data_IF_955869499722
#
_entry.id   IF_955869499722
#
_cell.length_a   1.000
_cell.length_b   1.000
_cell.length_c   1.000
_cell.angle_alpha   90.00
_cell.angle_beta   90.00
_cell.angle_gamma   90.00
#
_symmetry.space_group_name_H-M   'P 1'
#
loop_
_entity.id
_entity.type
_entity.pdbx_description
1 polymer ?
#
# COMPACT_ATOMS: atom_id res chain seq x y z
N UNK A 1 -4.71 -11.06 -7.26
CA UNK A 1 -3.44 -11.11 -8.44
C UNK A 1 -3.17 -11.67 -9.06
N UNK A 2 -3.68 -11.48 -10.76
CA UNK A 2 -3.55 -12.13 -11.77
C UNK A 2 -1.94 -13.16 -12.11
N UNK A 3 -1.35 -12.59 -11.17
CA UNK A 3 0.36 -12.99 -11.41
C UNK A 3 0.50 -14.47 -10.46
N UNK A 4 -0.09 -14.72 -9.53
CA UNK A 4 0.34 -16.13 -8.64
C UNK A 4 -0.96 -16.55 -7.72
N UNK A 5 -0.89 -17.98 -7.99
CA UNK A 5 -1.60 -18.70 -6.72
C UNK A 5 -0.69 -18.94 -5.80
N UNK A 6 0.39 -18.17 -5.55
CA UNK A 6 0.59 -19.19 -4.24
C UNK A 6 0.73 -18.51 -2.68
N UNK A 7 1.20 -18.93 -1.68
CA UNK A 7 1.03 -18.15 -0.37
C UNK A 7 1.02 -17.09 -0.09
N UNK A 8 0.50 -15.70 0.37
CA UNK A 8 0.81 -14.74 0.17
C UNK A 8 1.99 -14.39 1.58
N UNK A 9 2.46 -15.05 2.21
CA UNK A 9 3.76 -15.34 2.51
C UNK A 9 4.99 -15.52 2.06
N UNK A 10 4.89 -16.31 1.03
CA UNK A 10 5.77 -16.06 -0.06
C UNK A 10 6.19 -15.00 -0.84
N UNK A 11 5.10 -13.84 -1.09
CA UNK A 11 5.07 -12.93 -1.62
C UNK A 11 6.23 -11.43 -1.05
N UNK A 12 5.52 -11.88 0.36
CA UNK A 12 6.17 -10.67 1.28
C UNK A 12 7.52 -11.41 1.39
N UNK A 13 7.69 -12.67 1.74
CA UNK A 13 9.53 -12.77 1.73
C UNK A 13 10.09 -12.33 0.63
N UNK A 14 9.93 -13.07 -0.69
CA UNK A 14 10.09 -12.41 -1.51
C UNK A 14 10.56 -11.03 -2.13
N UNK A 15 9.83 -10.17 -1.89
CA UNK A 15 9.54 -9.00 -1.43
C UNK A 15 10.79 -8.07 -0.86
N UNK A 16 10.53 -8.89 0.27
CA UNK A 16 11.54 -8.66 1.62
C UNK A 16 12.85 -8.80 1.27
N UNK A 17 13.24 -10.00 0.74
CA UNK A 17 14.34 -10.48 0.71
C UNK A 17 15.28 -9.89 -0.82
N UNK A 18 13.97 -9.67 -1.42
CA UNK A 18 14.86 -9.05 -2.78
C UNK A 18 15.24 -7.54 -2.49
N UNK A 19 14.42 -6.56 -1.75
CA UNK A 19 14.95 -5.15 -1.14
C UNK A 19 16.09 -5.49 -0.24
N UNK A 20 16.60 -6.54 0.41
CA UNK A 20 17.42 -6.75 1.24
C UNK A 20 18.76 -6.87 0.20
N UNK A 21 18.67 -7.37 -0.57
CA UNK A 21 20.13 -7.77 -1.46
C UNK A 21 20.57 -6.04 -1.78
N UNK A 22 19.50 -5.44 -2.35
CA UNK A 22 19.93 -3.95 -3.62
C UNK A 22 20.04 -3.14 -2.22
N UNK A 23 19.57 -3.25 -1.26
CA UNK A 23 19.20 -1.91 -0.48
C UNK A 23 19.58 -2.69 1.79
N UNK A 24 21.01 -3.04 1.49
CA UNK A 24 21.19 -3.95 2.70
C UNK A 24 21.05 -3.17 3.74
N UNK A 25 21.39 -1.87 3.73
CA UNK A 25 21.44 -0.80 5.14
C UNK A 25 20.28 -0.01 5.13
N UNK A 26 18.81 -0.67 4.31
CA UNK A 26 18.14 -0.04 4.35
C UNK A 26 17.14 -0.64 5.35
N UNK A 27 16.88 -1.20 6.71
CA UNK A 27 16.41 -2.55 7.29
C UNK A 27 15.19 -2.70 7.65
N UNK A 28 14.45 -0.74 7.55
CA UNK A 28 13.21 -0.73 7.52
C UNK A 28 12.44 -0.72 6.60
N UNK A 29 13.10 -0.78 5.14
CA UNK A 29 12.57 -1.01 4.10
C UNK A 29 12.34 -2.43 3.89
N UNK A 30 12.98 -3.53 4.57
CA UNK A 30 12.94 -4.90 4.14
C UNK A 30 11.63 -4.94 4.81
N UNK A 31 11.38 -4.66 6.45
CA UNK A 31 10.43 -4.96 6.87
C UNK A 31 9.42 -4.55 6.44
N UNK A 32 9.15 -3.12 5.72
CA UNK A 32 8.23 -2.92 4.86
C UNK A 32 7.79 -3.62 3.54
N UNK A 33 8.69 -3.95 3.11
CA UNK A 33 8.28 -5.71 2.09
C UNK A 33 7.56 -6.17 3.26
N UNK A 34 7.99 -7.25 4.01
CA UNK A 34 7.37 -8.23 4.73
C UNK A 34 6.00 -7.43 4.57
N UNK A 35 5.92 -6.40 4.87
CA UNK A 35 4.44 -6.37 5.85
C UNK A 35 3.75 -5.75 4.96
N UNK A 36 3.81 -4.74 3.99
CA UNK A 36 3.23 -3.90 3.41
C UNK A 36 1.49 -4.54 2.72
N UNK A 37 1.61 -5.92 2.69
CA UNK A 37 0.37 -6.44 2.35
C UNK A 37 -0.73 -7.37 3.58
N UNK A 38 -0.02 -6.79 4.54
CA UNK A 38 -0.70 -7.78 5.72
C UNK A 38 -1.90 -7.28 5.94
N UNK A 39 -2.19 -6.37 5.37
CA UNK A 39 -3.97 -5.88 5.29
C UNK A 39 -4.71 -6.02 4.57
N UNK A 40 -4.19 -7.90 3.77
CA UNK A 40 -5.07 -8.69 3.21
C UNK A 40 -5.99 -10.09 4.38
N UNK A 41 -5.17 -9.41 5.36
CA UNK A 41 -6.46 -9.90 6.35
C UNK A 41 -7.72 -10.21 6.41
N UNK A 42 -7.99 -8.92 6.10
CA UNK A 42 -9.55 -8.41 6.14
C UNK A 42 -10.25 -9.67 5.31
N UNK A 43 -10.11 -10.42 4.76
CA UNK A 43 -10.80 -11.09 3.93
C UNK A 43 -10.79 -12.38 4.85
N UNK A 44 -10.15 -12.59 6.03
CA UNK A 44 -10.43 -13.72 6.67
C UNK A 44 -11.16 -13.66 7.62
N UNK A 45 -12.25 -14.60 7.74
CA UNK A 45 -13.37 -14.69 8.35
C UNK A 45 -12.99 -13.64 9.93
N UNK A 46 -12.09 -14.17 10.36
CA UNK A 46 -11.59 -13.72 11.83
C UNK A 46 -11.74 -11.82 11.78
N UNK A 47 -11.44 -11.77 11.00
CA UNK A 47 -11.03 -10.14 10.44
C UNK A 47 -12.09 -9.07 9.78
N UNK A 48 -12.91 -9.56 9.84
CA UNK A 48 -14.42 -9.58 9.22
C UNK A 48 -15.27 -10.03 7.99
N UNK A 49 -14.15 -10.87 7.14
CA UNK A 49 -14.72 -11.83 5.63
C UNK A 49 -14.28 -10.91 4.68
N UNK A 50 -14.19 -9.47 4.34
CA UNK A 50 -14.95 -8.74 3.74
C UNK A 50 -14.80 -9.32 2.24
N UNK A 51 -15.35 -8.68 1.82
CA UNK A 51 -15.76 -9.18 -0.27
C UNK A 51 -14.27 -8.46 -0.77
N UNK A 52 -13.50 -9.44 -1.23
CA UNK A 52 -12.47 -8.90 -2.00
C UNK A 52 -11.97 -7.49 -2.78
N UNK A 53 -13.43 -7.05 -3.07
CA UNK A 53 -12.92 -5.69 -3.57
C UNK A 53 -12.63 -4.48 -3.06
N UNK A 54 -13.08 -4.26 -2.12
CA UNK A 54 -13.33 -3.62 -0.19
C UNK A 54 -12.10 -4.21 0.25
N UNK A 55 -10.88 -5.08 -0.22
CA UNK A 55 -9.53 -5.50 0.35
C UNK A 55 -8.74 -5.13 -0.77
N UNK A 56 -8.14 -5.43 -1.96
CA UNK A 56 -7.10 -5.44 -2.55
C UNK A 56 -7.79 -4.80 -3.98
N UNK A 57 -6.39 -4.58 -4.96
CA UNK A 57 -6.68 -4.25 -5.99
C UNK A 57 -6.14 -2.10 -6.21
N UNK A 58 -5.80 -2.02 -6.96
CA UNK A 58 -5.84 -0.59 -7.23
C UNK A 58 -6.29 0.75 -6.36
N UNK A 59 -5.63 1.40 -5.88
CA UNK A 59 -6.57 2.51 -4.85
C UNK A 59 -6.88 4.09 -5.77
N UNK A 60 -7.79 4.45 -5.37
CA UNK A 60 -7.60 5.92 -6.10
C UNK A 60 -8.61 6.11 -4.94
N UNK A 61 -8.44 7.93 -4.75
CA UNK A 61 -9.13 8.77 -3.98
C UNK A 61 -10.49 8.86 -4.29
N UNK A 62 -11.82 8.76 -3.51
CA UNK A 62 -12.55 9.52 -3.35
C UNK A 62 -13.15 10.74 -3.44
N UNK A 63 -14.63 11.40 -3.78
CA UNK A 63 -14.76 12.70 -3.29
C UNK A 63 -14.33 13.49 -4.37
N UNK A 64 -13.30 13.01 -5.36
CA UNK A 64 -13.22 13.92 -6.68
C UNK A 64 -13.46 13.12 -7.93
N UNK A 65 -12.73 13.84 -9.12
CA UNK A 65 -13.20 12.54 -10.70
C UNK A 65 -12.23 11.65 -10.74
N UNK A 66 -12.98 10.79 -10.81
CA UNK A 66 -12.25 9.50 -11.32
C UNK A 66 -11.26 10.00 -12.78
N UNK A 67 -9.93 9.61 -12.06
CA UNK A 67 -9.34 9.61 -13.71
C UNK A 67 -9.37 8.51 -14.79
N UNK A 68 -8.93 8.55 -16.02
CA UNK A 68 -8.89 7.63 -16.64
C UNK A 68 -8.13 6.58 -16.66
N UNK A 69 -6.65 7.07 -15.83
CA UNK A 69 -5.93 6.21 -15.61
C UNK A 69 -5.90 4.95 -14.31
N UNK A 70 -7.29 4.97 -14.18
CA UNK A 70 -7.37 4.41 -12.60
C UNK A 70 -8.01 2.45 -14.10
N UNK A 71 -7.51 1.93 -13.81
CA UNK A 71 -7.64 0.52 -14.64
C UNK A 71 -9.60 -0.24 -14.39
N UNK A 72 -10.13 -0.21 -15.58
CA UNK A 72 -11.25 -0.44 -16.10
C UNK A 72 -12.15 0.78 -15.65
N UNK A 73 -11.41 2.41 -15.88
CA UNK A 73 -12.51 3.43 -15.91
C UNK A 73 -13.61 3.15 -15.80
N UNK A 74 -14.05 2.78 -17.32
CA UNK A 74 -15.41 2.69 -17.74
C UNK A 74 -16.46 2.13 -16.87
N UNK A 75 -16.08 1.73 -15.93
CA UNK A 75 -16.85 0.92 -14.74
C UNK A 75 -17.30 2.11 -13.89
N UNK A 76 -16.82 3.18 -13.57
CA UNK A 76 -17.48 4.64 -12.64
C UNK A 76 -18.49 5.59 -13.45
N UNK A 77 -19.18 5.10 -14.72
CA UNK A 77 -20.49 5.81 -14.92
C UNK A 77 -21.55 4.51 -14.39
N UNK A 78 -21.21 3.70 -13.40
CA UNK A 78 -22.14 3.25 -12.68
C UNK A 78 -21.95 3.73 -11.65
N UNK A 79 -21.08 4.31 -10.55
CA UNK A 79 -20.63 4.93 -9.40
C UNK A 79 -21.43 5.97 -9.11
N UNK A 80 -22.29 6.41 -8.11
CA UNK A 80 -23.04 7.59 -7.91
C UNK A 80 -22.31 8.59 -7.41
N UNK A 81 -20.94 8.52 -7.54
CA UNK A 81 -19.96 9.78 -7.44
C UNK A 81 -19.58 10.50 -8.69
N UNK A 82 -19.42 9.45 -9.48
CA UNK A 82 -19.62 10.20 -10.93
C UNK A 82 -20.18 11.16 -10.95
N UNK A 83 -21.37 11.37 -11.22
CA UNK A 83 -22.23 12.26 -11.56
C UNK A 83 -22.21 13.34 -10.54
N UNK A 84 -21.95 12.95 -9.39
CA UNK A 84 -22.56 14.21 -7.96
C UNK A 84 -21.81 15.11 -8.52
N UNK A 85 -21.96 16.37 -8.72
CA UNK A 85 -21.35 17.79 -8.91
C UNK A 85 -20.51 18.10 -7.45
N UNK A 86 -20.26 17.00 -6.41
CA UNK A 86 -19.74 17.98 -5.99
C UNK A 86 -18.43 17.16 -5.64
N UNK A 87 -18.17 16.13 -6.02
CA UNK A 87 -16.98 15.18 -6.96
C UNK A 87 -16.54 14.91 -8.01
N UNK A 88 -17.53 15.56 -9.09
CA UNK A 88 -17.13 15.11 -10.65
C UNK A 88 -15.73 16.09 -11.21
N UNK A 89 -15.43 16.91 -10.23
CA UNK A 89 -14.45 18.08 -10.82
C UNK A 89 -12.77 17.80 -10.01
N UNK A 90 -12.27 17.97 -10.75
CA UNK A 90 -10.65 17.44 -10.54
C UNK A 90 -10.01 17.46 -8.94
N UNK A 91 -10.72 18.50 -8.33
CA UNK A 91 -10.33 18.24 -6.80
C UNK A 91 -11.05 18.28 -6.11
N UNK A 92 -12.90 18.04 -6.44
CA UNK A 92 -13.72 17.79 -6.11
C UNK A 92 -14.30 18.29 -4.15
N UNK A 93 -13.68 17.83 -3.44
CA UNK A 93 -14.20 17.83 -1.97
C UNK A 93 -12.74 18.24 -1.08
N UNK A 94 -11.84 18.47 -2.25
CA UNK A 94 -10.69 18.85 -1.50
C UNK A 94 -9.84 20.13 -1.89
N UNK A 95 -8.82 20.90 -1.12
CA UNK A 95 -7.80 21.59 -1.55
C UNK A 95 -7.14 21.55 -1.99
N UNK A 96 -6.47 22.45 -3.71
CA UNK A 96 -4.67 22.03 -4.42
C UNK A 96 -3.61 22.04 -3.09
N UNK A 97 -3.14 20.61 -2.89
CA UNK A 97 -1.88 20.33 -2.34
C UNK A 97 -2.30 20.42 -0.80
N UNK A 98 -3.25 19.93 -0.60
CA UNK A 98 -3.79 19.37 0.54
C UNK A 98 -2.98 18.33 1.36
N UNK A 99 -2.22 17.26 0.48
CA UNK A 99 -1.37 16.34 1.20
C UNK A 99 -2.04 14.86 0.99
N UNK A 100 -1.79 14.00 0.79
CA UNK A 100 -2.54 13.16 0.41
C UNK A 100 -3.02 12.20 1.93
N UNK A 101 -2.44 12.66 2.95
CA UNK A 101 -2.83 12.40 4.21
C UNK A 101 -4.40 12.80 4.67
N UNK A 102 -4.89 13.97 3.77
CA UNK A 102 -6.15 14.56 3.69
C UNK A 102 -6.83 13.97 2.69
N UNK A 103 -6.52 13.19 1.90
CA UNK A 103 -7.20 12.72 0.71
C UNK A 103 -7.86 11.38 0.93
N UNK A 104 -9.18 11.12 1.20
CA UNK A 104 -10.02 10.02 1.57
C UNK A 104 -9.88 9.01 0.10
N UNK A 105 -8.77 7.81 0.12
CA UNK A 105 -8.70 7.17 -0.85
C UNK A 105 -9.29 5.45 -0.23
N UNK A 106 -9.94 5.16 -1.44
CA UNK A 106 -10.84 3.85 -1.50
C UNK A 106 -10.00 2.80 -0.43
N UNK A 107 -10.96 2.16 0.42
CA UNK A 107 -10.76 1.65 1.54
C UNK A 107 -9.94 -0.36 1.21
N UNK A 108 -8.83 -0.22 1.72
CA UNK A 108 -7.77 -1.88 1.57
C UNK A 108 -7.25 -2.10 2.17
N UNK A 109 -6.51 -3.06 1.88
CA UNK A 109 -5.30 -3.38 2.31
C UNK A 109 -4.34 -2.41 2.58
N UNK A 110 -4.05 -0.90 2.30
CA UNK A 110 -2.86 -0.59 2.40
C UNK A 110 -3.10 0.55 3.43
N UNK A 111 -4.71 0.99 3.58
CA UNK A 111 -5.20 1.93 4.24
C UNK A 111 -5.25 1.22 5.54
N UNK A 112 -5.65 0.15 5.93
CA UNK A 112 -6.29 -0.85 7.27
C UNK A 112 -4.82 -1.34 7.65
N UNK A 113 -3.37 -1.85 7.43
CA UNK A 113 -2.64 -1.55 7.19
C UNK A 113 -1.41 -0.65 7.87
N UNK A 114 -1.92 0.48 7.22
CA UNK A 114 -1.25 2.03 8.01
C UNK A 114 -1.83 2.39 8.96
N UNK A 115 -3.12 2.15 9.05
CA UNK A 115 -3.83 2.76 9.91
C UNK A 115 -3.04 1.58 11.54
N UNK A 116 -2.66 -0.15 11.24
CA UNK A 116 -2.64 -0.89 12.60
C UNK A 116 -0.96 -0.36 12.78
N UNK A 117 -0.39 -0.28 11.92
CA UNK A 117 0.67 0.38 11.65
C UNK A 117 0.89 1.80 12.98
N UNK A 118 0.52 2.61 13.06
CA UNK A 118 -0.07 3.86 13.08
C UNK A 118 -0.13 3.77 14.63
N UNK A 119 -1.73 3.00 14.85
CA UNK A 119 -2.19 2.98 16.40
C UNK A 119 -1.59 1.99 17.11
N UNK A 120 -0.65 1.30 16.28
CA UNK A 120 0.32 0.54 17.47
C UNK A 120 1.75 1.26 17.25
N UNK A 121 1.79 2.49 17.04
CA UNK A 121 2.87 3.17 16.82
C UNK A 121 4.03 2.77 17.12
N UNK A 122 4.14 2.53 15.86
CA UNK A 122 5.58 1.75 14.92
C UNK A 122 6.64 2.77 14.93
N UNK A 123 7.29 2.44 15.51
CA UNK A 123 9.04 3.48 15.19
C UNK A 123 9.71 3.32 13.32
N UNK A 124 8.73 2.68 12.66
CA UNK A 124 9.24 2.78 11.10
C UNK A 124 8.95 4.18 10.69
N UNK A 125 10.19 4.67 9.76
CA UNK A 125 10.05 5.91 9.35
C UNK A 125 8.72 6.27 8.63
N UNK A 126 8.61 7.78 8.63
CA UNK A 126 7.72 8.41 8.00
C UNK A 126 7.51 7.57 5.99
N UNK A 127 8.26 7.58 5.36
CA UNK A 127 8.57 6.98 3.97
C UNK A 127 8.14 5.57 4.08
N UNK A 128 8.25 4.57 5.13
CA UNK A 128 7.81 3.11 5.73
C UNK A 128 6.15 3.05 5.59
N UNK A 129 5.55 4.08 6.47
CA UNK A 129 4.47 4.68 6.20
C UNK A 129 3.58 5.12 4.80
N UNK A 130 4.24 6.04 4.43
CA UNK A 130 4.28 6.33 3.10
C UNK A 130 3.95 4.81 2.49
N UNK A 131 4.69 4.06 2.23
CA UNK A 131 4.49 3.26 1.24
C UNK A 131 3.84 2.35 1.37
N UNK A 132 3.09 1.67 2.73
CA UNK A 132 2.13 0.79 3.16
C UNK A 132 0.78 1.73 2.70
N UNK A 133 0.85 2.57 2.55
CA UNK A 133 -0.57 3.66 2.68
C UNK A 133 -0.99 3.64 1.25
N UNK A 134 0.44 3.72 0.33
CA UNK A 134 -0.06 3.99 -1.59
C UNK A 134 0.62 3.28 -2.39
N UNK A 135 0.97 2.37 -1.77
CA UNK A 135 1.77 1.16 -2.82
C UNK A 135 0.88 0.36 -4.00
N UNK A 136 -0.60 0.31 -3.66
CA UNK A 136 -1.45 0.37 -4.57
C UNK A 136 -2.35 1.54 -5.17
N UNK A 137 -1.69 2.57 -4.89
CA UNK A 137 -1.99 3.77 -5.71
C UNK A 137 -1.28 3.88 -7.04
N UNK A 138 -1.96 2.90 -7.86
CA UNK A 138 -1.37 2.86 -9.53
C UNK A 138 -1.66 4.21 -10.17
N UNK A 139 -2.45 5.05 -10.48
CA UNK A 139 -2.32 5.99 -10.78
C UNK A 139 -1.58 7.18 -10.34
N UNK A 140 -1.40 6.87 -9.23
CA UNK A 140 -0.34 8.35 -9.19
C UNK A 140 1.12 7.89 -9.40
N UNK A 141 1.59 6.98 -8.80
CA UNK A 141 2.80 6.28 -8.54
C UNK A 141 3.74 5.35 -9.94
N UNK A 142 1.89 5.20 -10.73
CA UNK A 142 2.77 4.64 -12.40
C UNK A 142 2.15 5.51 -13.49
N UNK A 143 1.14 6.54 -13.27
CA UNK A 143 0.86 7.04 -14.33
C UNK A 143 0.70 9.28 -13.89
N UNK A 144 1.00 9.42 -12.62
CA UNK A 144 0.89 10.49 -12.50
C UNK A 144 0.03 11.25 -12.30
N UNK A 145 -1.09 10.73 -12.07
CA UNK A 145 -2.79 11.13 -12.07
C UNK A 145 -2.80 11.66 -10.76
N UNK A 146 -3.58 12.48 -10.06
CA UNK A 146 -3.59 12.96 -8.41
C UNK A 146 -2.29 14.00 -7.88
N UNK A 147 -1.04 14.02 -8.71
CA UNK A 147 -0.22 14.86 -8.13
C UNK A 147 -0.78 16.42 -8.08
N UNK A 148 -1.72 16.70 -8.36
CA UNK A 148 -2.51 18.24 -7.84
C UNK A 148 -2.84 18.21 -6.34
N UNK A 149 -2.89 16.79 -5.43
CA UNK A 149 -3.10 17.06 -4.21
C UNK A 149 -1.87 16.57 -3.67
N UNK A 150 -0.90 16.37 -4.02
CA UNK A 150 0.04 15.90 -3.23
C UNK A 150 0.84 17.53 -2.42
N UNK A 151 1.27 17.00 -1.14
CA UNK A 151 2.32 18.18 -0.94
C UNK A 151 3.65 18.10 -1.07
N UNK A 152 4.54 18.56 -0.37
CA UNK A 152 5.80 18.36 -0.43
C UNK A 152 6.47 17.39 0.28
N UNK A 153 5.90 16.48 1.13
CA UNK A 153 6.25 15.74 1.64
C UNK A 153 5.89 14.47 1.02
N UNK A 154 4.63 14.35 0.36
CA UNK A 154 4.07 13.56 -0.27
C UNK A 154 5.71 12.96 -1.36
N UNK A 155 5.74 14.42 -2.29
CA UNK A 155 6.81 14.46 -3.45
C UNK A 155 7.87 13.79 -2.71
N UNK A 156 8.32 13.64 -1.60
CA UNK A 156 10.11 13.44 -1.57
C UNK A 156 9.75 11.88 -1.02
N UNK A 157 8.65 11.39 -0.73
CA UNK A 157 8.36 10.14 -0.24
C UNK A 157 8.29 9.16 -1.67
N UNK A 158 7.81 10.15 -2.59
CA UNK A 158 7.19 9.34 -4.32
C UNK A 158 8.67 8.40 -4.29
N UNK A 159 9.81 8.81 -4.33
CA UNK A 159 11.11 8.16 -4.17
C UNK A 159 11.21 6.75 -3.98
N UNK A 160 10.62 6.82 -2.32
CA UNK A 160 10.49 4.88 -1.99
C UNK A 160 9.74 4.29 -2.17
N UNK A 161 8.59 5.19 -2.39
CA UNK A 161 7.37 4.08 -2.97
C UNK A 161 7.73 3.82 -4.72
N UNK A 162 8.09 4.66 -5.57
CA UNK A 162 8.98 3.99 -7.02
C UNK A 162 9.70 2.47 -6.28
N UNK A 163 10.94 2.54 -5.70
CA UNK A 163 11.66 2.00 -5.00
C UNK A 163 11.51 0.87 -4.91
N UNK A 164 9.93 0.71 -4.05
CA UNK A 164 9.37 -0.25 -3.50
C UNK A 164 8.31 -1.01 -4.17
N UNK A 165 8.13 -0.11 -5.20
CA UNK A 165 6.52 -0.72 -6.15
C UNK A 165 7.49 -1.90 -7.30
N UNK A 166 9.16 -1.52 -7.70
CA UNK A 166 10.00 -2.40 -8.09
C UNK A 166 9.82 -3.80 -7.75
N UNK A 167 9.76 -3.97 -6.44
CA UNK A 167 9.96 -4.90 -6.07
C UNK A 167 8.86 -6.21 -5.57
N UNK A 168 7.69 -5.34 -5.07
CA UNK A 168 6.71 -5.74 -5.05
C UNK A 168 5.73 -6.41 -6.52
N UNK A 169 6.03 -5.55 -7.62
CA UNK A 169 5.72 -5.90 -8.97
C UNK A 169 6.64 -7.21 -9.35
N UNK A 170 8.14 -7.16 -9.22
CA UNK A 170 8.90 -8.17 -9.75
C UNK A 170 9.57 -9.21 -9.15
N UNK A 171 9.69 -8.77 -7.92
CA UNK A 171 10.41 -9.95 -6.83
C UNK A 171 9.48 -11.36 -7.13
N UNK A 172 8.21 -11.51 -7.89
CA UNK A 172 7.18 -12.56 -8.25
C UNK A 172 8.59 -13.96 -8.51
N UNK A 173 8.76 -14.79 -7.53
CA UNK A 173 9.62 -15.66 -8.29
C UNK A 173 8.73 -17.08 -8.06
N UNK A 174 9.48 -18.37 -8.75
CA UNK A 174 9.05 -19.51 -8.50
C UNK A 174 10.15 -20.22 -7.75
N UNK A 175 11.17 -19.29 -7.21
CA UNK A 175 12.14 -19.68 -5.97
C UNK A 175 11.44 -19.75 -4.49
N UNK A 176 11.16 -20.48 -3.68
CA UNK A 176 10.57 -20.09 -2.96
C UNK A 176 11.83 -19.62 -1.23
N UNK A 177 11.20 -18.55 -0.93
CA UNK A 177 12.38 -18.27 0.26
C UNK A 177 12.18 -19.12 1.52
N UNK A 178 13.45 -20.09 2.16
CA UNK A 178 13.27 -20.33 3.26
C UNK A 178 12.86 -19.60 4.28
N UNK A 179 11.83 -20.44 5.10
CA UNK A 179 11.65 -19.07 6.12
C UNK A 179 11.93 -19.66 7.45
N UNK A 180 12.26 -20.66 7.41
CA UNK A 180 13.17 -20.69 8.78
C UNK A 180 14.67 -20.16 9.38
N UNK A 181 15.36 -20.00 7.67
CA UNK A 181 16.68 -19.02 8.17
C UNK A 181 16.38 -17.80 7.89
N UNK A 182 15.74 -17.82 7.40
CA UNK A 182 15.17 -15.78 7.57
C UNK A 182 14.19 -15.48 8.80
N UNK A 183 13.61 -16.39 9.15
CA UNK A 183 12.75 -16.06 10.60
C UNK A 183 13.40 -15.18 11.43
N UNK A 184 14.82 -15.61 11.71
CA UNK A 184 15.28 -14.78 12.84
C UNK A 184 15.47 -13.50 12.87
N UNK A 185 15.71 -13.32 11.22
CA UNK A 185 16.40 -11.58 10.80
C UNK A 185 14.98 -10.86 11.22
N UNK A 186 14.38 -11.29 10.52
CA UNK A 186 12.73 -10.31 10.24
C UNK A 186 11.96 -10.59 11.45
N UNK A 187 12.58 -11.05 12.36
CA UNK A 187 11.70 -11.08 14.02
C UNK A 187 12.66 -10.12 14.70
N UNK A 188 14.17 -10.24 14.54
CA UNK A 188 14.44 -8.89 14.86
C UNK A 188 14.23 -7.49 14.02
N UNK A 189 13.82 -7.55 13.24
CA UNK A 189 13.29 -6.38 12.86
C UNK A 189 11.73 -5.75 12.98
N UNK A 190 10.77 -6.56 13.47
CA UNK A 190 9.82 -6.98 14.02
C UNK A 190 10.00 -6.47 15.55
N UNK A 191 10.85 -6.65 16.12
CA UNK A 191 10.69 -6.61 17.59
C UNK A 191 11.57 -4.60 17.74
N UNK A 192 12.37 -4.33 16.35
CA UNK A 192 13.04 -3.41 16.83
C UNK A 192 11.65 -2.41 16.37
N UNK A 193 10.85 -2.85 15.48
CA UNK A 193 9.70 -1.48 14.93
C UNK A 193 8.45 -1.44 15.53
N UNK A 194 8.00 -2.76 16.13
CA UNK A 194 6.65 -2.63 16.74
C UNK A 194 6.92 -3.36 17.91
N UNK A 195 5.54 -2.66 18.82
CA UNK A 195 5.79 -3.92 20.10
C UNK A 195 5.45 -5.46 20.24
N UNK A 196 5.54 -5.93 20.85
CA UNK A 196 5.62 -7.41 21.02
C UNK A 196 4.18 -7.82 20.67
N UNK A 197 3.18 -7.49 21.15
CA UNK A 197 1.31 -7.22 20.52
C UNK A 197 1.03 -6.25 20.00
N UNK A 198 0.33 -6.59 18.97
CA UNK A 198 -0.16 -5.67 17.96
C UNK A 198 -1.53 -6.05 18.07
N UNK A 199 -2.50 -4.60 18.01
CA UNK A 199 -3.87 -4.63 17.84
C UNK A 199 -4.02 -4.65 16.80
N UNK A 200 -5.12 -5.69 16.19
CA UNK A 200 -5.23 -5.61 14.21
C UNK A 200 -6.52 -5.41 14.31
#
# INVERSE_FOLDING_TARGET
DPDLDEPQIEHLLQTAEAIRKDYPDEDWLHLTGLIHDLGKVLLHPSFGGLPQWAVVGDTHPLGCAFDESIVHHKYFEGNPDDRNPAYNTKCGIYSQGCGLDNVMITWGHDDYMYLVAKENKTTLPPAALFIIRYHSFYPLHRCGAYTHLMNEQDRENMKWLKIFNKYDLYSKSKVRVNVEEVKPYYMSLIEKYFPAKLRW
#
